data_IF_951789503872
#
_entry.id   IF_951789503872
#
_cell.length_a   1.000
_cell.length_b   1.000
_cell.length_c   1.000
_cell.angle_alpha   90.00
_cell.angle_beta   90.00
_cell.angle_gamma   90.00
#
_symmetry.space_group_name_H-M   'P 1'
#
loop_
_entity.id
_entity.type
_entity.pdbx_description
1 polymer ?
#
# COMPACT_ATOMS: atom_id res chain seq x y z
N UNK A 1 9.40 2.48 -24.82
CA UNK A 1 8.40 2.75 -25.82
C UNK A 1 9.04 4.01 -26.36
N UNK A 2 8.69 4.57 -27.67
CA UNK A 2 8.98 5.43 -28.30
C UNK A 2 7.48 5.73 -29.06
N UNK A 3 7.43 6.85 -28.67
CA UNK A 3 6.03 7.39 -28.73
C UNK A 3 5.86 7.88 -30.55
N UNK A 4 6.91 8.72 -30.16
CA UNK A 4 6.86 9.31 -31.77
C UNK A 4 7.41 8.89 -32.97
N UNK A 5 7.45 7.59 -32.77
CA UNK A 5 7.93 6.66 -34.07
C UNK A 5 6.36 5.88 -34.27
N UNK A 6 5.41 5.73 -33.34
CA UNK A 6 3.94 5.13 -33.51
C UNK A 6 3.30 6.30 -33.81
N UNK A 7 3.09 7.02 -33.34
CA UNK A 7 1.84 8.73 -33.52
C UNK A 7 2.34 9.95 -34.54
N UNK A 8 2.24 9.36 -35.30
CA UNK A 8 2.49 10.76 -36.77
C UNK A 8 1.66 11.88 -36.35
N UNK A 9 2.74 12.98 -35.98
CA UNK A 9 2.41 14.15 -35.58
C UNK A 9 2.15 15.12 -37.18
N UNK A 10 0.70 15.88 -36.84
CA UNK A 10 0.79 17.32 -37.82
C UNK A 10 1.67 18.25 -37.65
N UNK A 11 1.84 18.50 -36.78
CA UNK A 11 3.10 19.59 -36.30
C UNK A 11 4.09 19.55 -35.41
N UNK A 12 5.29 20.71 -35.48
CA UNK A 12 6.18 20.47 -34.67
C UNK A 12 6.25 20.18 -33.14
N UNK A 13 5.43 20.99 -32.71
CA UNK A 13 4.52 21.30 -31.17
C UNK A 13 4.03 19.57 -30.68
N UNK A 14 3.24 18.85 -31.53
CA UNK A 14 3.08 17.63 -31.39
C UNK A 14 4.00 16.83 -31.37
N UNK A 15 5.24 16.40 -32.32
CA UNK A 15 6.60 16.02 -32.52
C UNK A 15 6.87 16.05 -31.17
N UNK A 16 7.50 16.96 -30.51
CA UNK A 16 7.99 17.66 -29.66
C UNK A 16 7.22 17.21 -28.26
N UNK A 17 5.71 16.98 -28.24
CA UNK A 17 5.55 16.71 -26.88
C UNK A 17 5.55 15.03 -27.14
N UNK A 18 5.60 14.39 -27.92
CA UNK A 18 5.72 12.95 -28.09
C UNK A 18 7.28 12.52 -27.59
N UNK A 19 8.41 13.18 -28.64
CA UNK A 19 9.44 13.31 -27.86
C UNK A 19 9.80 12.73 -26.59
N UNK A 20 9.36 14.27 -26.17
CA UNK A 20 9.62 14.82 -24.15
C UNK A 20 8.88 13.54 -23.56
N UNK A 21 7.73 12.71 -24.13
CA UNK A 21 7.10 11.52 -23.19
C UNK A 21 7.98 10.90 -23.42
N UNK A 22 8.62 10.11 -24.08
CA UNK A 22 9.36 9.27 -25.19
C UNK A 22 10.47 9.47 -23.90
N UNK A 23 11.05 10.64 -23.94
CA UNK A 23 12.61 10.76 -23.11
C UNK A 23 12.14 10.52 -21.58
N UNK A 24 11.20 11.22 -21.65
CA UNK A 24 10.90 10.76 -19.83
C UNK A 24 10.34 9.46 -19.18
N UNK A 25 10.02 8.77 -20.81
CA UNK A 25 9.71 7.33 -19.99
C UNK A 25 10.74 6.68 -19.99
N UNK A 26 12.07 7.05 -20.75
CA UNK A 26 12.97 5.99 -20.77
C UNK A 26 13.66 6.66 -19.03
N UNK A 27 13.90 7.23 -18.84
CA UNK A 27 14.48 8.03 -17.33
C UNK A 27 13.81 7.13 -16.51
N UNK A 28 12.53 7.01 -16.80
CA UNK A 28 11.89 6.16 -15.31
C UNK A 28 11.98 4.85 -15.25
N UNK A 29 12.17 4.24 -16.63
CA UNK A 29 12.38 3.11 -16.90
C UNK A 29 14.01 2.67 -16.76
N UNK A 30 14.90 3.68 -16.88
CA UNK A 30 16.56 3.83 -16.50
C UNK A 30 16.50 3.62 -14.81
N UNK A 31 15.78 4.68 -14.33
CA UNK A 31 15.81 4.75 -12.49
C UNK A 31 15.14 3.46 -11.85
N UNK A 32 13.90 2.95 -12.21
CA UNK A 32 13.58 2.13 -11.65
C UNK A 32 14.10 0.65 -11.92
N UNK A 33 14.61 0.13 -12.40
CA UNK A 33 15.48 -0.72 -13.23
C UNK A 33 16.62 -0.61 -12.36
N UNK A 34 17.30 0.37 -12.36
CA UNK A 34 18.59 0.46 -11.32
C UNK A 34 18.16 0.06 -9.93
N UNK A 35 17.69 0.84 -9.33
CA UNK A 35 16.30 0.42 -8.02
C UNK A 35 16.56 -0.73 -7.77
N UNK A 36 15.59 -1.65 -8.85
CA UNK A 36 15.76 -3.02 -8.44
C UNK A 36 16.73 -4.13 -8.21
N UNK A 37 17.99 -3.36 -8.65
CA UNK A 37 19.33 -3.92 -8.61
C UNK A 37 19.98 -3.98 -7.19
N UNK A 38 19.60 -2.96 -6.81
CA UNK A 38 20.11 -2.26 -5.41
C UNK A 38 19.48 -3.21 -3.94
N UNK A 39 20.43 -3.64 -3.58
CA UNK A 39 19.38 -4.00 -1.82
C UNK A 39 19.85 -2.87 -1.62
N UNK A 40 18.40 -3.14 -0.31
CA UNK A 40 18.55 -1.57 0.73
C UNK A 40 19.95 -1.63 1.65
N UNK A 41 20.82 -2.27 1.86
CA UNK A 41 21.80 -1.91 2.27
C UNK A 41 23.05 -0.97 1.87
N UNK A 42 23.26 -1.80 0.33
CA UNK A 42 23.76 -1.25 -0.46
C UNK A 42 23.33 -0.22 -0.79
N UNK A 43 22.15 0.45 -0.84
CA UNK A 43 21.82 1.83 -1.34
C UNK A 43 21.86 2.83 -0.23
N UNK A 44 22.07 1.97 1.28
CA UNK A 44 22.22 3.17 2.24
C UNK A 44 23.86 3.21 2.45
N UNK A 45 24.89 2.48 1.70
CA UNK A 45 26.30 3.10 1.74
C UNK A 45 26.51 3.74 0.42
N UNK A 46 25.89 3.07 -0.22
CA UNK A 46 25.98 4.63 -1.75
C UNK A 46 25.68 5.40 -1.59
N UNK A 47 24.75 6.27 -1.02
CA UNK A 47 23.59 7.48 -0.94
C UNK A 47 24.53 8.18 0.28
N UNK A 48 25.64 7.43 1.45
CA UNK A 48 26.46 8.72 1.98
C UNK A 48 25.30 8.67 3.18
N UNK A 49 24.50 8.69 3.42
CA UNK A 49 23.14 8.65 4.08
C UNK A 49 22.34 9.69 3.96
N UNK A 50 20.95 9.17 3.60
CA UNK A 50 20.01 10.64 3.21
C UNK A 50 19.98 11.79 1.80
N UNK A 51 20.34 10.55 0.84
CA UNK A 51 19.42 11.16 -0.53
C UNK A 51 18.91 10.23 -0.98
N UNK A 52 17.53 10.25 -0.70
CA UNK A 52 16.02 9.81 -1.43
C UNK A 52 16.26 9.49 -2.83
N UNK A 53 16.72 8.30 -3.34
CA UNK A 53 16.06 8.11 -4.41
C UNK A 53 14.60 7.82 -4.86
N UNK A 54 13.68 7.74 -4.05
CA UNK A 54 12.34 7.88 -3.70
C UNK A 54 11.68 9.33 -4.32
N UNK A 55 12.44 10.37 -3.52
CA UNK A 55 11.85 11.54 -4.08
C UNK A 55 12.35 12.37 -5.10
N UNK A 56 13.62 11.66 -5.81
CA UNK A 56 13.46 11.86 -6.91
C UNK A 56 12.60 11.21 -7.96
N UNK A 57 12.53 9.66 -7.91
CA UNK A 57 12.17 9.20 -8.72
C UNK A 57 10.68 9.90 -9.09
N UNK A 58 9.56 10.27 -7.45
CA UNK A 58 8.72 10.43 -7.25
C UNK A 58 8.77 12.08 -8.19
N UNK A 59 9.38 12.89 -8.98
CA UNK A 59 9.21 14.08 -9.51
C UNK A 59 9.84 13.71 -10.84
N UNK A 60 10.42 12.76 -11.02
CA UNK A 60 10.21 12.29 -12.54
C UNK A 60 8.89 11.76 -12.96
N UNK A 61 8.12 11.14 -12.18
CA UNK A 61 7.14 10.61 -12.18
C UNK A 61 5.54 11.66 -12.40
N UNK A 62 6.03 12.80 -11.33
CA UNK A 62 5.30 14.22 -11.54
C UNK A 62 5.76 14.97 -13.06
N UNK A 63 6.66 14.75 -13.25
CA UNK A 63 6.87 15.16 -14.74
C UNK A 63 6.42 14.37 -16.23
N UNK A 64 6.53 13.46 -15.80
CA UNK A 64 5.85 12.15 -16.88
C UNK A 64 4.33 12.20 -17.27
N UNK A 65 3.45 12.18 -15.95
CA UNK A 65 1.90 11.69 -15.82
C UNK A 65 1.61 12.57 -16.60
N UNK A 66 1.35 14.08 -16.51
CA UNK A 66 0.48 15.13 -17.16
C UNK A 66 0.88 15.00 -18.55
N UNK A 67 2.30 14.93 -19.12
CA UNK A 67 2.50 14.43 -20.38
C UNK A 67 1.89 13.41 -21.09
N UNK A 68 2.08 11.88 -20.50
CA UNK A 68 0.99 10.86 -20.61
C UNK A 68 -0.81 11.15 -20.95
N UNK A 69 -1.01 12.19 -19.72
CA UNK A 69 -3.03 12.24 -19.01
C UNK A 69 -3.21 13.06 -20.68
N UNK A 70 -1.98 14.24 -21.15
CA UNK A 70 -2.14 14.87 -22.36
C UNK A 70 -2.64 14.11 -23.67
N UNK A 71 -1.69 12.92 -23.79
CA UNK A 71 -1.59 12.38 -24.95
C UNK A 71 -3.11 11.78 -25.09
N UNK A 72 -2.99 10.95 -23.63
CA UNK A 72 -3.89 9.94 -23.63
C UNK A 72 -5.62 10.62 -24.00
N UNK A 73 -6.51 11.62 -23.06
CA UNK A 73 -7.09 13.04 -23.73
C UNK A 73 -7.49 12.81 -25.34
N UNK A 74 -5.96 13.52 -26.08
CA UNK A 74 -6.54 13.33 -27.71
C UNK A 74 -6.51 12.30 -27.74
N UNK A 75 -5.81 11.01 -27.58
CA UNK A 75 -6.16 9.99 -28.27
C UNK A 75 -7.35 9.06 -28.10
N UNK A 76 -8.00 9.78 -27.06
CA UNK A 76 -9.52 9.27 -26.84
C UNK A 76 -10.70 9.95 -27.88
N UNK A 77 -10.34 11.56 -28.01
CA UNK A 77 -11.00 11.98 -29.14
C UNK A 77 -11.01 11.26 -30.09
N UNK A 78 -9.97 10.76 -30.75
CA UNK A 78 -9.92 10.29 -32.06
C UNK A 78 -9.86 8.62 -31.91
N UNK A 79 -10.16 7.68 -31.08
CA UNK A 79 -9.84 6.52 -30.97
C UNK A 79 -11.15 5.93 -31.49
N UNK A 80 -11.93 6.45 -32.66
CA UNK A 80 -12.63 5.73 -33.42
C UNK A 80 -12.06 5.49 -34.39
N UNK A 81 -10.98 6.12 -35.09
CA UNK A 81 -10.08 6.06 -36.19
C UNK A 81 -9.26 4.86 -36.11
N UNK A 82 -9.20 4.12 -37.17
CA UNK A 82 -8.49 2.82 -37.18
C UNK A 82 -6.80 2.45 -36.83
N UNK A 83 -6.67 3.80 -37.75
CA UNK A 83 -5.32 4.15 -37.57
C UNK A 83 -4.22 4.73 -36.27
N UNK A 84 -5.37 5.50 -35.50
CA UNK A 84 -4.99 5.32 -33.49
C UNK A 84 -5.08 3.84 -33.17
N UNK A 85 -6.12 3.01 -33.76
CA UNK A 85 -6.31 2.23 -32.69
C UNK A 85 -5.15 1.36 -33.35
N UNK A 86 -4.26 1.03 -34.54
CA UNK A 86 -3.22 0.28 -35.19
C UNK A 86 -1.83 0.86 -33.76
N UNK A 87 -1.82 2.36 -34.04
CA UNK A 87 -0.79 2.90 -33.86
C UNK A 87 -0.48 2.27 -32.24
N UNK A 88 -1.44 2.13 -31.06
CA UNK A 88 -2.02 2.03 -29.99
C UNK A 88 -1.38 0.71 -30.42
N UNK A 89 -1.40 -1.00 -30.57
CA UNK A 89 -0.99 -1.68 -30.56
C UNK A 89 -0.05 -1.78 -31.12
N UNK A 90 0.89 -0.71 -31.60
CA UNK A 90 2.44 -0.95 -31.71
C UNK A 90 3.20 -0.20 -30.95
N UNK A 91 2.51 0.04 -30.08
CA UNK A 91 3.60 0.64 -28.99
C UNK A 91 3.87 -0.60 -27.38
N UNK A 92 3.58 -1.76 -27.76
CA UNK A 92 3.78 -3.43 -27.44
C UNK A 92 4.76 -2.39 -26.00
N UNK A 93 3.42 -2.02 -25.05
CA UNK A 93 3.88 -1.93 -23.43
C UNK A 93 3.99 -2.95 -22.27
N UNK A 94 4.86 -2.80 -22.13
CA UNK A 94 5.28 -4.15 -20.91
C UNK A 94 5.56 -3.72 -19.31
N UNK A 95 4.82 -3.87 -18.68
CA UNK A 95 5.22 -4.13 -17.22
C UNK A 95 5.34 -5.64 -16.48
N UNK A 96 6.41 -5.96 -15.38
CA UNK A 96 6.41 -7.00 -14.75
C UNK A 96 5.60 -6.65 -13.38
N UNK A 97 5.43 -8.00 -12.72
CA UNK A 97 4.39 -7.35 -11.66
C UNK A 97 5.94 -7.70 -10.30
N UNK A 98 5.48 -7.23 -9.41
CA UNK A 98 6.50 -7.07 -8.27
C UNK A 98 5.37 -7.78 -6.73
N UNK A 99 3.77 -7.99 -7.01
CA UNK A 99 3.65 -8.73 -6.20
C UNK A 99 2.99 -10.26 -6.32
N UNK A 100 3.44 -10.58 -7.80
CA UNK A 100 3.74 -11.84 -7.91
C UNK A 100 4.23 -12.67 -7.64
N UNK A 101 4.10 -14.08 -7.11
CA UNK A 101 5.12 -14.69 -6.61
C UNK A 101 6.51 -15.67 -7.76
N UNK A 102 7.53 -14.68 -7.35
CA UNK A 102 8.58 -15.37 -8.18
C UNK A 102 8.74 -16.87 -8.23
N UNK A 103 8.28 -17.48 -9.15
CA UNK A 103 8.69 -19.20 -9.15
C UNK A 103 10.47 -19.26 -8.63
N UNK A 104 10.59 -19.52 -7.74
CA UNK A 104 11.73 -20.07 -7.27
C UNK A 104 12.75 -20.98 -8.38
N UNK A 105 11.80 -21.80 -8.66
CA UNK A 105 12.78 -22.16 -10.25
C UNK A 105 12.59 -20.79 -11.70
N UNK A 106 11.99 -19.81 -11.30
CA UNK A 106 12.10 -19.09 -12.42
C UNK A 106 13.99 -18.88 -12.94
N UNK A 107 14.46 -19.48 -13.75
CA UNK A 107 16.21 -19.28 -14.33
C UNK A 107 15.93 -18.28 -15.34
N UNK A 108 14.43 -17.93 -15.23
CA UNK A 108 14.36 -16.75 -16.74
C UNK A 108 13.80 -15.59 -16.87
N UNK A 109 14.04 -14.94 -15.13
CA UNK A 109 13.61 -13.74 -15.04
C UNK A 109 12.62 -13.43 -14.58
N UNK A 110 12.18 -11.96 -14.86
CA UNK A 110 10.95 -11.58 -14.40
C UNK A 110 10.00 -12.06 -15.53
N UNK A 111 8.59 -12.24 -15.11
CA UNK A 111 7.71 -12.35 -16.03
C UNK A 111 7.13 -10.92 -16.53
N UNK A 112 6.98 -10.80 -18.04
CA UNK A 112 6.20 -9.79 -17.99
C UNK A 112 4.87 -10.06 -19.03
N UNK A 113 4.05 -8.25 -18.33
CA UNK A 113 2.87 -8.65 -18.74
C UNK A 113 2.98 -7.59 -20.05
N UNK A 114 2.08 -7.68 -21.17
CA UNK A 114 1.63 -7.20 -22.40
C UNK A 114 0.65 -6.13 -22.74
N UNK A 115 0.11 -5.73 -22.74
CA UNK A 115 -0.89 -4.71 -22.90
C UNK A 115 -1.10 -3.88 -23.49
N UNK A 116 -1.35 -3.46 -24.89
CA UNK A 116 -1.54 -2.43 -25.73
C UNK A 116 -2.22 -1.34 -25.61
N UNK A 117 -2.15 -0.94 -24.35
CA UNK A 117 -3.42 0.07 -24.40
C UNK A 117 -2.58 1.32 -23.46
N UNK A 118 -2.94 2.50 -24.08
CA UNK A 118 -2.47 3.87 -23.02
C UNK A 118 -2.61 3.86 -21.68
N UNK A 119 -4.07 3.65 -20.83
CA UNK A 119 -4.32 3.63 -20.14
C UNK A 119 -4.09 2.59 -19.07
N UNK A 120 -3.76 1.21 -19.75
CA UNK A 120 -2.75 0.02 -18.86
C UNK A 120 -1.34 1.32 -18.76
N UNK A 121 -0.44 1.76 -19.53
CA UNK A 121 0.59 2.63 -19.53
C UNK A 121 0.30 3.70 -17.77
N UNK A 122 -0.86 4.59 -18.37
CA UNK A 122 -1.26 5.38 -16.89
C UNK A 122 -1.49 4.66 -15.71
N UNK A 123 -2.23 3.56 -16.10
CA UNK A 123 -2.60 2.48 -14.63
C UNK A 123 -1.22 2.06 -13.86
N UNK A 124 -0.35 1.37 -14.70
CA UNK A 124 1.10 0.97 -14.20
C UNK A 124 1.60 2.02 -13.88
N UNK A 125 1.99 3.21 -13.97
CA UNK A 125 2.32 4.56 -13.71
C UNK A 125 1.95 4.73 -12.41
N UNK A 126 1.10 5.28 -12.21
CA UNK A 126 0.03 5.80 -11.52
C UNK A 126 0.31 4.77 -9.81
N UNK A 127 0.30 3.14 -10.52
CA UNK A 127 0.41 2.58 -9.47
C UNK A 127 1.92 2.62 -8.64
N UNK A 128 2.88 2.54 -9.72
CA UNK A 128 4.43 2.90 -9.45
C UNK A 128 4.50 4.59 -8.45
N UNK A 129 3.92 5.70 -8.77
CA UNK A 129 3.94 6.49 -8.26
C UNK A 129 3.11 6.69 -6.50
N UNK A 130 2.03 6.02 -6.93
CA UNK A 130 1.76 5.73 -5.17
C UNK A 130 2.43 4.53 -4.21
N UNK A 131 3.18 3.75 -4.99
CA UNK A 131 4.20 2.73 -4.43
C UNK A 131 5.46 3.54 -3.83
N UNK A 132 5.62 4.49 -4.97
CA UNK A 132 6.75 5.41 -4.07
C UNK A 132 6.36 6.71 -3.17
N UNK A 133 5.12 7.22 -2.94
CA UNK A 133 4.39 7.91 -2.30
C UNK A 133 4.59 6.72 -0.94
N UNK A 134 3.75 5.56 -1.12
CA UNK A 134 4.45 5.01 0.52
C UNK A 134 5.86 4.80 0.70
N UNK A 135 6.27 4.65 -0.05
CA UNK A 135 7.83 4.37 0.12
C UNK A 135 8.38 5.55 1.05
N UNK A 136 8.33 6.69 0.25
CA UNK A 136 8.54 8.10 1.09
C UNK A 136 8.34 8.17 2.39
N UNK A 137 6.45 7.75 2.36
CA UNK A 137 6.62 8.03 4.04
C UNK A 137 6.74 7.37 4.76
N UNK A 138 7.54 5.82 4.53
CA UNK A 138 8.15 5.27 5.26
C UNK A 138 9.92 5.94 5.43
N UNK A 139 10.37 6.40 4.63
CA UNK A 139 11.59 7.25 4.61
C UNK A 139 11.57 8.18 5.82
N UNK A 140 9.88 9.18 5.59
CA UNK A 140 10.37 10.85 6.61
C UNK A 140 9.69 10.40 7.73
N UNK A 141 9.14 8.64 8.11
CA UNK A 141 8.45 8.59 8.98
C UNK A 141 9.54 8.77 10.84
N UNK A 142 10.81 8.71 10.95
CA UNK A 142 11.45 8.88 11.93
C UNK A 142 11.36 10.42 12.03
N UNK A 143 11.52 11.72 10.85
CA UNK A 143 11.80 13.04 11.03
C UNK A 143 10.42 13.52 11.54
N UNK A 144 9.11 13.68 10.40
CA UNK A 144 7.93 14.09 10.71
C UNK A 144 6.86 13.09 10.18
N UNK A 145 5.96 12.51 11.54
CA UNK A 145 5.14 11.91 11.58
C UNK A 145 3.87 12.25 10.70
N UNK A 146 3.46 13.55 10.77
CA UNK A 146 2.46 14.24 10.20
C UNK A 146 2.84 14.68 8.58
N UNK A 147 3.52 14.73 8.13
CA UNK A 147 3.71 14.32 6.71
C UNK A 147 3.81 13.04 6.28
N UNK A 148 4.29 12.16 7.11
CA UNK A 148 4.31 10.72 6.98
C UNK A 148 2.95 10.18 6.67
N UNK A 149 1.95 10.48 7.63
CA UNK A 149 0.66 10.08 7.50
C UNK A 149 -0.04 10.95 6.20
N UNK A 150 0.28 11.73 5.92
CA UNK A 150 -0.37 12.72 4.91
C UNK A 150 0.06 11.71 3.43
N UNK A 151 1.04 11.51 3.30
CA UNK A 151 2.12 10.78 1.87
C UNK A 151 0.97 9.51 2.03
N UNK A 152 1.20 8.71 2.91
CA UNK A 152 0.34 7.61 2.93
C UNK A 152 -1.59 7.33 2.58
N UNK A 153 -1.77 8.98 3.03
CA UNK A 153 -3.48 9.13 2.70
C UNK A 153 -3.28 9.44 1.12
N UNK A 154 -2.43 10.21 0.57
CA UNK A 154 -2.51 10.59 -0.49
C UNK A 154 -1.79 9.33 -1.65
N UNK A 155 -1.07 8.54 -1.26
CA UNK A 155 -0.86 6.81 -1.91
C UNK A 155 -2.24 6.62 -1.96
N UNK A 156 -3.22 6.38 -0.85
CA UNK A 156 -4.43 5.47 -0.69
C UNK A 156 -5.12 6.52 -2.06
N UNK A 157 -5.22 7.74 -1.92
CA UNK A 157 -6.30 8.46 -2.96
C UNK A 157 -5.91 7.80 -4.50
N UNK A 158 -4.38 8.04 -4.84
CA UNK A 158 -4.13 7.27 -6.01
C UNK A 158 -4.77 6.09 -6.07
N UNK A 159 -4.43 5.22 -5.41
CA UNK A 159 -4.78 3.74 -5.38
C UNK A 159 -6.43 3.54 -5.52
N UNK A 160 -7.24 4.55 -4.92
CA UNK A 160 -8.40 4.21 -5.26
C UNK A 160 -8.84 4.79 -6.66
N UNK A 161 -8.21 6.00 -7.09
CA UNK A 161 -8.58 6.31 -8.36
C UNK A 161 -7.83 5.05 -9.03
N UNK A 162 -7.12 4.37 -9.14
CA UNK A 162 -6.80 3.72 -10.31
C UNK A 162 -8.21 2.52 -9.88
N UNK A 163 -8.64 1.81 -8.72
CA UNK A 163 -9.46 0.89 -8.58
C UNK A 163 -10.67 1.17 -9.39
N UNK A 164 -11.20 3.08 -8.92
CA UNK A 164 -12.71 3.16 -9.44
C UNK A 164 -12.70 4.25 -10.71
N UNK A 165 -11.56 4.29 -11.48
CA UNK A 165 -12.03 5.09 -12.53
C UNK A 165 -10.78 4.53 -13.54
N UNK A 166 -9.93 4.03 -13.25
CA UNK A 166 -8.37 3.55 -14.83
C UNK A 166 -8.61 2.03 -15.21
N UNK A 167 -8.85 1.50 -14.22
CA UNK A 167 -8.85 -0.30 -14.34
C UNK A 167 -10.04 -0.57 -15.00
N UNK A 168 -11.04 0.27 -14.24
CA UNK A 168 -12.42 -0.30 -14.92
C UNK A 168 -12.70 -0.77 -16.50
N UNK A 169 -12.26 0.33 -16.80
CA UNK A 169 -12.31 0.89 -18.40
C UNK A 169 -11.34 -0.22 -18.92
N UNK A 170 -10.24 -0.74 -18.27
CA UNK A 170 -9.57 -1.92 -18.79
C UNK A 170 -10.31 -3.32 -18.76
N UNK A 171 -11.18 -3.52 -18.05
CA UNK A 171 -11.69 -4.93 -17.81
C UNK A 171 -12.23 -5.42 -19.45
N UNK A 172 -12.91 -4.35 -20.37
CA UNK A 172 -13.89 -4.99 -21.61
C UNK A 172 -12.66 -6.10 -22.14
N UNK A 173 -11.63 -6.52 -21.82
CA UNK A 173 -10.77 -7.83 -22.85
C UNK A 173 -10.38 -8.63 -21.95
N UNK A 174 -11.46 -9.58 -21.84
CA UNK A 174 -11.55 -10.63 -20.81
C UNK A 174 -10.41 -11.82 -21.40
N UNK A 175 -9.79 -11.37 -22.24
CA UNK A 175 -8.76 -12.83 -22.43
C UNK A 175 -7.28 -12.23 -22.64
N UNK A 176 -6.86 -10.99 -21.53
CA UNK A 176 -5.49 -11.04 -21.70
C UNK A 176 -4.87 -11.26 -20.46
N UNK A 177 -3.68 -11.56 -19.94
CA UNK A 177 -3.62 -11.88 -18.44
C UNK A 177 -2.96 -10.95 -18.45
N UNK A 178 -3.25 -10.26 -17.11
CA UNK A 178 -2.58 -9.01 -16.23
C UNK A 178 -2.04 -9.51 -14.84
N UNK A 179 -1.20 -8.40 -14.82
CA UNK A 179 -0.31 -8.48 -13.50
C UNK A 179 -1.09 -8.10 -12.60
N UNK A 180 -1.16 -8.54 -10.95
CA UNK A 180 -2.19 -8.59 -10.17
C UNK A 180 -2.11 -6.67 -9.85
N UNK A 181 -1.15 -5.68 -10.05
CA UNK A 181 -1.24 -4.68 -10.14
C UNK A 181 -2.34 -3.90 -11.04
N UNK A 182 -2.55 -4.45 -11.96
CA UNK A 182 -3.80 -3.95 -12.83
C UNK A 182 -5.07 -4.40 -12.68
N UNK A 183 -5.49 -4.95 -11.53
CA UNK A 183 -6.51 -5.00 -10.89
C UNK A 183 -7.59 -3.76 -9.96
N UNK A 184 -8.65 -3.75 -10.42
CA UNK A 184 -9.19 -2.74 -9.38
C UNK A 184 -9.38 -3.32 -7.83
N UNK A 185 -9.64 -4.70 -7.55
CA UNK A 185 -9.74 -5.00 -5.81
C UNK A 185 -8.03 -5.01 -5.25
N UNK A 186 -6.59 -5.11 -6.35
CA UNK A 186 -5.96 -5.10 -5.30
C UNK A 186 -5.29 -3.58 -5.43
N UNK A 187 -5.67 -2.80 -6.02
CA UNK A 187 -5.64 -1.19 -5.92
C UNK A 187 -6.58 -0.70 -4.53
N UNK A 188 -8.14 -1.63 -4.37
CA UNK A 188 -8.44 -1.43 -3.07
C UNK A 188 -7.90 -2.28 -2.10
N UNK A 189 -7.37 -2.83 -2.29
CA UNK A 189 -6.19 -3.50 -1.03
C UNK A 189 -5.22 -3.25 -0.78
N UNK A 190 -4.51 -1.99 -1.67
CA UNK A 190 -3.46 -1.49 -1.52
C UNK A 190 -3.86 0.03 -0.65
N UNK A 191 -4.94 0.09 -1.13
CA UNK A 191 -5.24 1.91 -0.14
C UNK A 191 -5.89 1.38 0.68
N UNK A 192 -6.68 0.30 1.39
CA UNK A 192 -6.83 -0.17 2.92
C UNK A 192 -5.56 -0.07 3.41
N UNK A 193 -4.08 -0.71 3.27
CA UNK A 193 -3.08 -1.00 3.78
C UNK A 193 -2.31 0.53 3.94
N UNK A 194 -2.15 1.22 2.90
CA UNK A 194 -2.35 3.03 3.05
C UNK A 194 -2.78 3.64 4.39
N UNK A 195 -4.41 3.45 4.24
CA UNK A 195 -5.15 3.78 5.38
C UNK A 195 -4.64 3.28 6.65
N UNK A 196 -4.50 2.11 6.67
CA UNK A 196 -4.04 1.30 7.75
C UNK A 196 -2.45 1.88 8.53
N UNK A 197 -1.43 1.98 7.56
CA UNK A 197 -0.62 2.72 7.98
C UNK A 197 -0.69 4.32 7.81
N UNK A 198 -1.58 4.64 7.66
CA UNK A 198 -1.58 6.32 8.20
C UNK A 198 -2.09 6.58 9.72
N UNK A 199 -2.80 5.24 9.26
CA UNK A 199 -3.50 5.18 10.79
C UNK A 199 -2.78 4.82 12.29
N UNK A 200 -1.43 4.03 11.50
CA UNK A 200 -0.91 3.26 12.37
C UNK A 200 0.60 4.99 12.75
N UNK A 201 0.81 5.47 11.95
CA UNK A 201 1.74 6.48 12.21
C UNK A 201 0.79 7.60 13.09
N UNK A 202 -0.64 8.34 13.20
CA UNK A 202 -1.53 9.01 13.94
C UNK A 202 -1.53 8.42 15.04
N UNK A 203 -1.20 6.75 15.54
CA UNK A 203 -1.35 6.77 16.75
C UNK A 203 -0.36 6.71 17.19
N UNK A 204 0.51 6.78 16.45
CA UNK A 204 2.17 6.79 17.47
C UNK A 204 2.38 8.53 17.47
N UNK A 205 1.45 9.57 16.74
CA UNK A 205 1.45 10.72 17.28
C UNK A 205 0.86 11.45 18.05
N UNK A 206 -0.33 10.22 18.77
CA UNK A 206 -1.57 10.38 19.41
C UNK A 206 -0.91 9.64 21.08
N UNK A 207 -0.42 8.55 20.92
CA UNK A 207 0.74 8.01 21.73
C UNK A 207 1.41 8.94 22.69
N UNK A 208 2.26 9.63 21.76
CA UNK A 208 3.45 11.48 22.22
C UNK A 208 2.48 12.04 23.07
N UNK A 209 1.43 12.54 22.57
CA UNK A 209 0.63 13.65 23.12
C UNK A 209 -0.57 13.07 24.17
N UNK A 210 0.04 11.53 24.67
CA UNK A 210 -0.60 11.33 26.19
C UNK A 210 -2.03 10.99 25.77
N UNK A 211 -2.53 10.48 24.61
CA UNK A 211 -4.14 10.21 24.39
C UNK A 211 -4.32 8.68 25.46
N UNK A 212 -5.69 8.85 25.73
CA UNK A 212 -6.40 8.00 26.66
C UNK A 212 -6.33 6.47 25.87
N UNK A 213 -5.43 5.72 27.03
CA UNK A 213 -5.96 4.27 26.51
C UNK A 213 -6.98 3.62 26.10
N UNK A 214 -8.32 3.92 25.96
CA UNK A 214 -8.91 3.32 25.81
C UNK A 214 -9.63 4.00 24.42
N UNK A 215 -9.10 4.93 23.71
CA UNK A 215 -8.72 5.66 22.38
C UNK A 215 -7.71 5.07 22.13
N UNK A 216 -6.58 4.80 22.36
CA UNK A 216 -5.56 3.87 21.77
C UNK A 216 -6.26 2.34 21.21
N UNK A 217 -6.89 1.90 22.45
CA UNK A 217 -7.05 0.69 21.54
C UNK A 217 -8.17 0.35 20.72
N UNK A 218 -9.29 1.31 20.61
CA UNK A 218 -10.21 1.12 19.42
C UNK A 218 -9.27 2.24 18.26
N UNK A 219 -8.47 2.89 18.30
CA UNK A 219 -7.54 3.08 17.03
C UNK A 219 -6.84 2.01 16.73
N UNK A 220 -6.37 1.41 17.42
CA UNK A 220 -5.65 0.01 16.83
C UNK A 220 -6.42 -0.98 16.36
N UNK A 221 -7.72 -1.31 16.99
CA UNK A 221 -8.41 -2.10 16.26
C UNK A 221 -9.52 -1.54 14.99
N UNK A 222 -9.32 -0.11 15.19
CA UNK A 222 -9.59 0.23 13.25
C UNK A 222 -8.58 -0.02 12.80
N UNK A 223 -6.89 -0.44 13.33
CA UNK A 223 -6.48 -0.70 12.09
C UNK A 223 -6.92 -2.07 11.65
N UNK A 224 -7.22 -3.14 12.40
CA UNK A 224 -6.99 -4.51 12.51
C UNK A 224 -8.12 -4.67 12.04
N UNK A 225 -9.33 -4.00 11.97
CA UNK A 225 -10.99 -3.87 11.13
C UNK A 225 -9.95 -3.79 9.55
N UNK A 226 -9.42 -2.60 9.22
CA UNK A 226 -9.05 -2.27 7.84
C UNK A 226 -8.29 -3.60 7.39
N UNK A 227 -7.30 -3.93 7.82
CA UNK A 227 -6.50 -4.89 7.09
C UNK A 227 -7.27 -6.59 7.57
N UNK A 228 -8.32 -6.60 7.86
CA UNK A 228 -9.46 -7.49 7.76
C UNK A 228 -10.36 -7.49 6.54
N UNK A 229 -10.71 -6.07 6.16
CA UNK A 229 -11.47 -6.36 4.92
C UNK A 229 -10.25 -6.00 3.65
N UNK A 230 -9.15 -5.86 3.85
CA UNK A 230 -8.01 -5.96 2.76
C UNK A 230 -8.07 -7.41 2.55
N UNK A 231 -7.97 -8.09 3.71
CA UNK A 231 -7.62 -9.67 3.95
C UNK A 231 -8.85 -10.18 3.31
N UNK A 232 -10.11 -9.82 3.57
CA UNK A 232 -11.29 -10.69 2.94
C UNK A 232 -11.55 -10.34 1.68
N UNK A 233 -10.98 -9.31 0.50
CA UNK A 233 -11.02 -8.83 -0.39
C UNK A 233 -9.93 -9.96 -1.14
N UNK A 234 -8.45 -10.07 -0.81
CA UNK A 234 -7.58 -11.25 -1.76
C UNK A 234 -8.43 -12.22 -1.36
N UNK A 235 -8.80 -13.14 -0.07
CA UNK A 235 -9.45 -14.63 -0.18
C UNK A 235 -11.07 -14.82 -1.12
N UNK A 236 -11.61 -13.01 -1.15
CA UNK A 236 -12.48 -13.30 -1.93
C UNK A 236 -12.36 -13.41 -3.49
N UNK A 237 -11.42 -13.21 -4.21
CA UNK A 237 -11.26 -13.33 -5.63
C UNK A 237 -9.77 -14.65 -5.47
N UNK A 238 -9.99 -15.58 -5.25
CA UNK A 238 -8.82 -16.49 -5.33
C UNK A 238 -8.44 -17.28 -6.28
N UNK A 239 -9.05 -17.00 -7.56
CA UNK A 239 -8.58 -17.50 -9.19
C UNK A 239 -7.74 -16.62 -9.37
N UNK A 240 -8.07 -15.38 -9.25
CA UNK A 240 -7.29 -13.67 -9.32
C UNK A 240 -6.05 -13.45 -8.98
N UNK A 241 -6.01 -14.26 -7.51
CA UNK A 241 -4.91 -13.98 -6.97
C UNK A 241 -3.95 -15.29 -6.37
N UNK A 242 -4.12 -16.43 -7.22
CA UNK A 242 -3.96 -17.97 -6.52
C UNK A 242 -1.75 -17.20 -6.63
N UNK A 243 -1.85 -16.63 -7.60
CA UNK A 243 0.13 -16.47 -7.71
C UNK A 243 0.38 -15.02 -6.46
N UNK A 244 -0.36 -14.94 -5.83
CA UNK A 244 0.17 -13.51 -4.98
C UNK A 244 1.33 -14.06 -4.22
N UNK A 245 2.00 -12.91 -3.87
CA UNK A 245 3.34 -13.29 -2.89
C UNK A 245 3.15 -13.42 -1.48
N UNK A 246 3.49 -14.70 -1.01
CA UNK A 246 2.90 -14.69 0.37
C UNK A 246 3.77 -14.23 1.06
N UNK A 247 5.18 -13.42 0.97
CA UNK A 247 5.50 -12.64 1.80
C UNK A 247 4.72 -11.49 2.07
N UNK A 248 3.75 -10.87 0.91
CA UNK A 248 2.91 -9.87 0.88
C UNK A 248 1.16 -10.33 1.64
N UNK A 249 1.08 -11.81 1.82
CA UNK A 249 0.00 -12.05 2.93
C UNK A 249 0.47 -11.76 4.06
N UNK A 250 1.88 -12.40 4.75
CA UNK A 250 2.67 -12.60 5.71
C UNK A 250 2.36 -11.24 6.42
N UNK A 251 3.00 -10.03 5.19
CA UNK A 251 2.78 -8.75 5.98
C UNK A 251 1.61 -8.44 6.11
N UNK A 252 0.38 -8.39 5.25
CA UNK A 252 -0.83 -8.31 6.23
C UNK A 252 -1.57 -8.46 7.13
N UNK A 253 -1.09 -10.05 7.46
CA UNK A 253 -1.38 -10.97 8.53
C UNK A 253 -0.63 -10.61 9.83
N UNK A 254 0.64 -10.53 9.69
CA UNK A 254 1.42 -9.53 10.86
C UNK A 254 1.00 -8.17 11.39
N UNK A 255 1.28 -7.35 10.51
CA UNK A 255 0.11 -6.30 10.93
C UNK A 255 -0.86 -6.25 11.47
N UNK A 256 -2.17 -7.31 10.90
CA UNK A 256 -3.30 -7.31 11.85
C UNK A 256 -3.04 -7.77 13.17
N UNK A 257 -2.15 -8.95 13.34
CA UNK A 257 -2.22 -9.86 15.01
C UNK A 257 -1.15 -8.81 15.39
N UNK A 258 -0.50 -7.89 15.51
CA UNK A 258 0.25 -7.16 16.00
C UNK A 258 -0.61 -5.93 16.39
N UNK A 259 -1.13 -5.37 15.70
CA UNK A 259 -2.28 -4.10 15.48
C UNK A 259 -3.69 -4.73 16.95
N UNK A 260 -4.16 -5.90 16.88
CA UNK A 260 -4.74 -6.81 17.44
C UNK A 260 -4.35 -6.72 18.55
N UNK A 261 -2.92 -7.35 19.11
CA UNK A 261 -2.02 -7.76 20.35
C UNK A 261 -1.76 -6.50 21.40
N UNK A 262 -2.21 -5.14 20.51
CA UNK A 262 -1.69 -3.81 21.29
C UNK A 262 -2.95 -3.35 21.00
N UNK A 263 -3.89 -3.24 20.40
CA UNK A 263 -5.42 -3.23 21.12
C UNK A 263 -5.90 -3.75 22.10
N UNK A 264 -5.96 -4.53 22.25
CA UNK A 264 -6.47 -5.70 24.00
C UNK A 264 -5.27 -5.34 25.08
N UNK A 265 -3.95 -5.28 24.76
CA UNK A 265 -3.19 -4.44 25.57
C UNK A 265 -3.63 -2.98 26.27
N UNK A 266 -3.89 -2.42 25.21
CA UNK A 266 -4.61 -0.90 25.92
C UNK A 266 -5.86 -0.55 26.30
N UNK A 267 -6.78 -2.14 25.60
CA UNK A 267 -8.23 -2.28 26.64
C UNK A 267 -7.94 -2.68 27.61
N UNK A 268 -6.72 -3.72 27.68
CA UNK A 268 -6.96 -4.08 29.49
C UNK A 268 -6.37 -3.16 30.19
N UNK A 269 -5.47 -2.28 30.15
CA UNK A 269 -4.82 -0.99 30.92
C UNK A 269 -6.35 -0.19 31.06
N UNK A 270 -6.97 0.04 29.80
CA UNK A 270 -8.46 1.02 30.28
C UNK A 270 -9.41 0.27 31.04
N UNK A 271 -9.42 -1.17 31.04
CA UNK A 271 -10.19 -1.44 31.87
C UNK A 271 -9.87 -1.58 33.39
N UNK A 272 -8.41 -1.73 33.58
CA UNK A 272 -8.04 -1.75 34.74
C UNK A 272 -8.02 -0.33 35.35
N UNK A 273 -8.10 0.75 34.25
CA UNK A 273 -8.35 2.10 35.38
C UNK A 273 -9.78 2.09 35.66
N UNK A 274 -10.70 1.41 34.96
CA UNK A 274 -11.92 1.29 35.78
C UNK A 274 -12.12 0.05 36.36
N UNK A 275 -11.21 -0.13 37.36
CA UNK A 275 -11.91 -0.69 38.90
C UNK A 275 -12.12 -2.19 38.45
N UNK A 276 -11.79 -2.29 36.84
CA UNK A 276 -12.34 -3.78 36.18
C UNK A 276 -11.09 -4.76 36.44
N UNK A 277 -10.42 -5.53 37.04
CA UNK A 277 -9.34 -5.78 37.19
C UNK A 277 -9.13 -7.12 36.83
N UNK A 278 -10.31 -8.29 36.93
CA UNK A 278 -10.48 -9.48 36.43
C UNK A 278 -10.48 -9.80 35.01
N UNK A 279 -11.48 -8.37 34.58
CA UNK A 279 -11.60 -8.53 33.29
C UNK A 279 -10.19 -8.17 32.87
N UNK A 280 -9.28 -7.17 33.26
CA UNK A 280 -8.36 -6.86 32.33
C UNK A 280 -7.09 -7.84 32.32
N UNK A 281 -7.57 -9.14 33.41
CA UNK A 281 -6.41 -10.34 33.36
C UNK A 281 -7.02 -11.30 32.02
N UNK A 282 -8.38 -11.57 31.92
CA UNK A 282 -9.10 -12.20 31.07
C UNK A 282 -8.57 -11.46 29.60
N UNK A 283 -8.99 -10.13 29.20
CA UNK A 283 -8.15 -9.70 28.03
C UNK A 283 -7.09 -9.74 27.59
N UNK A 284 -5.66 -9.76 28.71
CA UNK A 284 -4.43 -9.78 28.31
C UNK A 284 -3.90 -11.86 28.59
N UNK A 285 -4.94 -12.47 28.98
CA UNK A 285 -4.71 -14.34 28.59
C UNK A 285 -5.34 -14.24 27.12
N UNK A 286 -6.04 -13.74 26.84
CA UNK A 286 -6.90 -13.99 25.67
C UNK A 286 -5.79 -13.87 24.39
N UNK A 287 -5.03 -12.34 24.39
CA UNK A 287 -4.62 -11.79 23.67
C UNK A 287 -3.19 -12.59 23.83
N UNK A 288 -2.76 -12.89 24.75
CA UNK A 288 -1.30 -13.46 24.54
C UNK A 288 -1.43 -15.16 24.18
N UNK A 289 -2.51 -15.62 24.50
CA UNK A 289 -2.82 -16.81 23.96
C UNK A 289 -2.88 -16.60 21.73
N UNK A 290 -3.65 -15.73 21.97
CA UNK A 290 -3.82 -15.35 20.38
C UNK A 290 -2.37 -14.89 19.56
N UNK A 291 -2.10 -14.26 20.21
CA UNK A 291 -0.34 -13.37 19.84
C UNK A 291 0.36 -14.53 19.87
N UNK A 292 0.41 -15.45 20.45
CA UNK A 292 1.40 -16.41 20.46
C UNK A 292 1.13 -17.56 19.49
N UNK A 293 -0.01 -17.51 19.16
CA UNK A 293 -1.15 -18.64 17.83
C UNK A 293 -0.19 -18.16 16.49
N UNK A 294 -0.09 -16.43 16.20
CA UNK A 294 0.22 -16.01 14.89
C UNK A 294 1.33 -15.69 14.96
N UNK A 295 2.38 -15.85 15.82
CA UNK A 295 3.55 -15.88 15.51
C UNK A 295 4.25 -15.44 13.61
N UNK A 296 4.55 -14.75 13.58
CA UNK A 296 5.08 -14.67 12.10
C UNK A 296 6.66 -15.32 12.01
N UNK A 297 6.93 -15.94 10.60
CA UNK A 297 7.87 -16.66 10.49
C UNK A 297 9.26 -15.93 10.45
N UNK A 298 8.98 -14.45 9.85
CA UNK A 298 9.96 -13.59 9.16
C UNK A 298 10.93 -13.04 10.95
N UNK A 299 12.01 -13.15 10.91
CA UNK A 299 12.34 -13.28 12.14
C UNK A 299 12.38 -11.55 12.58
N UNK A 300 11.94 -10.64 11.48
CA UNK A 300 12.39 -8.93 11.85
C UNK A 300 11.24 -8.82 12.65
N UNK A 301 9.31 -9.48 12.12
CA UNK A 301 8.58 -9.19 12.90
C UNK A 301 8.58 -9.98 14.23
N UNK A 302 9.25 -11.46 14.18
CA UNK A 302 9.28 -12.23 15.75
C UNK A 302 10.31 -11.20 16.99
N UNK A 303 10.69 -10.37 16.65
CA UNK A 303 11.39 -9.26 17.43
C UNK A 303 10.31 -8.42 17.83
N UNK A 304 9.77 -7.68 17.12
CA UNK A 304 8.42 -6.95 17.41
C UNK A 304 7.36 -7.49 18.05
N UNK A 305 6.72 -8.95 17.84
CA UNK A 305 6.48 -9.77 18.31
C UNK A 305 6.55 -9.88 19.75
N UNK A 306 8.23 -10.19 19.95
CA UNK A 306 8.84 -10.76 21.61
C UNK A 306 8.60 -9.38 22.33
N UNK A 307 8.99 -8.67 22.28
CA UNK A 307 8.55 -7.26 22.82
C UNK A 307 7.11 -6.77 23.19
N UNK A 308 6.46 -7.01 22.62
CA UNK A 308 5.06 -6.80 22.76
C UNK A 308 4.13 -8.18 23.66
N UNK A 309 4.25 -9.74 23.26
CA UNK A 309 4.12 -10.51 24.55
C UNK A 309 4.72 -9.89 25.73
N UNK A 310 6.08 -9.97 25.39
CA UNK A 310 6.81 -9.82 26.99
C UNK A 310 6.33 -8.72 27.77
N UNK A 311 5.64 -7.13 27.10
CA UNK A 311 5.44 -6.38 27.69
C UNK A 311 4.12 -6.37 27.97
N UNK A 312 3.22 -7.56 27.70
CA UNK A 312 1.84 -7.79 27.87
C UNK A 312 1.78 -9.00 29.10
N UNK A 313 2.94 -9.99 28.91
CA UNK A 313 3.13 -10.81 29.85
C UNK A 313 3.29 -10.23 31.66
N UNK A 314 4.23 -8.99 31.34
CA UNK A 314 4.39 -8.39 32.19
C UNK A 314 3.38 -7.57 33.24
N UNK A 315 2.60 -7.01 31.85
CA UNK A 315 1.08 -6.02 32.90
C UNK A 315 0.46 -7.24 33.02
N UNK A 316 0.13 -8.14 32.67
CA UNK A 316 -0.72 -9.26 33.12
C UNK A 316 -0.29 -10.46 34.33
N UNK A 317 0.91 -10.62 34.76
CA UNK A 317 1.68 -10.83 36.26
C UNK A 317 1.03 -9.47 37.19
N UNK A 318 1.69 -8.54 36.75
CA UNK A 318 1.21 -7.11 37.62
C UNK A 318 -0.11 -7.65 38.10
N UNK A 319 -1.28 -7.21 37.41
CA UNK A 319 -2.59 -7.39 37.58
C UNK A 319 -3.35 -8.64 38.41
N UNK A 320 -2.50 -10.19 38.15
CA UNK A 320 -2.66 -11.28 38.45
C UNK A 320 -2.68 -11.25 40.30
N UNK A 321 -1.20 -10.64 40.58
CA UNK A 321 -0.58 -10.32 42.00
C UNK A 321 -1.86 -9.78 42.60
N UNK A 322 -2.33 -8.45 41.89
CA UNK A 322 -2.53 -7.65 42.25
C UNK A 322 -4.14 -7.93 43.04
N UNK A 323 -5.12 -8.96 41.84
CA UNK A 323 -6.15 -9.36 42.07
C UNK A 323 -5.90 -10.43 42.95
N UNK A 324 -4.93 -11.20 43.31
CA UNK A 324 -4.98 -12.14 44.10
C UNK A 324 -5.06 -11.83 45.87
N UNK A 325 -4.26 -10.60 46.23
CA UNK A 325 -4.37 -9.94 47.46
C UNK A 325 -4.80 -8.97 47.62
N UNK A 326 -5.42 -8.11 46.56
CA UNK A 326 -6.41 -7.10 46.57
C UNK A 326 -7.85 -7.12 45.93
N UNK A 327 -7.84 -7.50 45.05
CA UNK A 327 -9.50 -7.33 44.19
C UNK A 327 -9.84 -8.66 44.58
N UNK A 328 -10.01 -9.71 44.58
CA UNK A 328 -10.42 -10.98 44.47
C UNK A 328 -11.59 -11.27 43.11
N UNK A 329 -11.76 -10.70 42.10
CA UNK A 329 -12.87 -10.64 41.05
C UNK A 329 -12.64 -11.77 40.71
N UNK A 330 -14.08 -12.25 39.90
CA UNK A 330 -14.17 -13.73 38.98
C UNK A 330 -13.32 -13.07 37.48
N UNK A 331 -12.02 -14.00 36.94
CA UNK A 331 -11.86 -13.86 35.75
C UNK A 331 -12.45 -14.38 34.43
N UNK A 332 -13.27 -13.29 34.01
CA UNK A 332 -13.88 -13.84 32.48
C UNK A 332 -13.06 -14.47 31.45
N UNK A 333 -14.22 -15.25 30.41
CA UNK A 333 -13.02 -15.67 29.23
C UNK A 333 -14.17 -15.58 28.57
N UNK A 334 -13.39 -16.01 27.25
CA UNK A 334 -13.94 -16.36 26.13
C UNK A 334 -15.33 -14.68 25.69
N UNK A 335 -16.41 -15.49 25.43
CA UNK A 335 -18.01 -14.73 25.38
C UNK A 335 -18.18 -13.36 25.99
N UNK A 336 -17.51 -13.89 27.74
CA UNK A 336 -17.57 -12.95 28.84
C UNK A 336 -16.94 -11.48 28.39
N UNK A 337 -16.04 -11.85 27.63
CA UNK A 337 -14.98 -10.58 27.54
C UNK A 337 -15.88 -9.38 26.66
N UNK A 338 -15.20 -8.09 27.04
CA UNK A 338 -15.51 -6.72 26.42
C UNK A 338 -14.96 -7.05 24.97
N UNK A 339 -16.13 -6.70 23.74
CA UNK A 339 -15.96 -6.52 22.70
C UNK A 339 -15.36 -4.77 22.63
N UNK A 340 -14.64 -5.01 21.04
CA UNK A 340 -13.75 -3.69 20.66
C UNK A 340 -14.76 -3.31 19.36
N UNK A 341 -14.82 -2.04 19.32
CA UNK A 341 -15.26 -1.50 18.35
C UNK A 341 -14.33 -1.14 17.68
N UNK A 342 -13.67 -0.87 16.23
CA UNK A 342 -12.66 -0.13 16.22
C UNK A 342 -13.32 1.41 15.62
N UNK A 343 -12.21 2.56 15.89
CA UNK A 343 -11.94 4.13 15.20
C UNK A 343 -11.24 3.92 13.81
N UNK A 344 -11.84 4.13 12.98
CA UNK A 344 -11.02 4.06 11.50
C UNK A 344 -11.24 5.92 11.04
N UNK A 345 -10.04 6.38 11.27
CA UNK A 345 -9.86 7.54 11.30
C UNK A 345 -9.10 8.09 10.38
N UNK A 346 -8.36 7.25 9.70
CA UNK A 346 -7.37 7.89 8.40
C UNK A 346 -8.50 8.16 7.16
N UNK A 347 -8.39 8.80 6.36
CA UNK A 347 -9.00 9.08 5.05
C UNK A 347 -8.26 9.21 3.85
N UNK A 348 -8.29 8.24 3.00
CA UNK A 348 -7.87 8.63 1.83
C UNK A 348 -7.94 10.23 0.97
N UNK A 349 -6.88 10.96 0.50
CA UNK A 349 -6.68 12.48 -0.10
C UNK A 349 -6.71 12.29 -1.05
N UNK A 350 -8.07 12.51 -1.78
CA UNK A 350 -8.29 12.17 -3.51
C UNK A 350 -7.04 12.98 -4.49
N UNK A 351 -6.83 11.69 -5.28
CA UNK A 351 -5.98 12.10 -6.28
C UNK A 351 -6.62 12.64 -7.30
N UNK A 352 -6.22 13.73 -8.33
CA UNK A 352 -6.65 15.07 -8.96
C UNK A 352 -5.52 14.74 -10.31
N UNK A 353 -6.26 13.94 -11.59
CA UNK A 353 -5.01 13.61 -12.30
C UNK A 353 -4.94 15.32 -12.84
N UNK A 354 -3.53 15.43 -12.82
CA UNK A 354 -2.99 16.97 -13.60
C UNK A 354 -2.63 16.31 -15.43
N UNK A 355 -2.99 17.38 -15.99
CA UNK A 355 -3.15 17.28 -17.48
C UNK A 355 -2.09 18.56 -17.81
N UNK A 356 -0.85 18.13 -18.72
CA UNK A 356 -0.35 19.67 -19.97
C UNK A 356 -1.42 19.66 -20.79
N UNK A 357 -2.05 20.42 -20.40
CA UNK A 357 -3.33 21.18 -21.50
C UNK A 357 -2.06 21.98 -23.09
N UNK A 358 -1.72 20.95 -23.65
CA UNK A 358 -1.28 21.45 -24.64
C UNK A 358 -2.15 20.47 -25.94
N UNK A 359 -2.40 21.43 -26.68
CA UNK A 359 -2.98 20.69 -28.16
C UNK A 359 -2.25 19.83 -29.09
N UNK A 360 -2.66 18.45 -29.27
CA UNK A 360 -1.94 17.62 -30.71
C UNK A 360 -2.84 17.39 -31.08
N UNK A 361 -2.16 17.60 -32.42
CA UNK A 361 -2.69 17.43 -33.76
C UNK A 361 -2.16 15.98 -34.25
N UNK A 362 -2.62 15.03 -34.75
CA UNK A 362 -2.14 13.90 -35.49
C UNK A 362 -2.44 13.85 -37.40
N UNK A 363 -1.48 13.29 -37.86
CA UNK A 363 -1.93 12.65 -39.25
C UNK A 363 -3.29 11.51 -39.35
N UNK A 364 -3.88 11.65 -39.31
CA UNK A 364 -4.85 10.69 -39.18
C UNK A 364 -5.46 10.02 -40.58
#
# INVERSE_FOLDING_TARGET
IVFEDVFSARDPATLEHLKELSSRRRVIEESINQSSFITEAIAREMSGGLTSHCLRDLQKLEQYLPLLENLIFHVDLVCSNHRVVRWISELKIRWSSALSSSSLFNLRGPKFFQIDNLRYELGMTLYLYAALLRERAIEILPADLVQSATLFREASGVFQHLANEVFPSLQSSQSVERPLEATPSMCTVMSIICLAEAQAVTIRKAEEKGTTVGLLAKLHYGITELLGEATAIVYSNTIEYKDISSSFLEFISSCKALHELRSRKYLAESVKIGEQVGVAIGVLRDALINGKRELPGEESWRSIFGKEIDAASDMLRKFENENEFVWHEKIPCGDELPRLQGNKIANALPYHPKRWERELNFKI
#
